data_IF_177389506093
#
_entry.id   IF_177389506093
#
_cell.length_a   1.000
_cell.length_b   1.000
_cell.length_c   1.000
_cell.angle_alpha   90.00
_cell.angle_beta   90.00
_cell.angle_gamma   90.00
#
_symmetry.space_group_name_H-M   'P 1'
#
loop_
_entity.id
_entity.type
_entity.pdbx_description
1 polymer ?
#
# COMPACT_ATOMS: atom_id res chain seq x y z
N UNK A 1 -3.99 2.42 -20.72
CA UNK A 1 -4.77 3.28 -20.26
C UNK A 1 -5.06 3.25 -18.51
N UNK A 2 -4.55 4.77 -18.48
CA UNK A 2 -4.75 4.71 -16.70
C UNK A 2 -6.00 4.04 -16.07
N UNK A 3 -5.93 4.21 -14.92
CA UNK A 3 -7.17 2.82 -14.36
C UNK A 3 -8.01 4.08 -14.41
N UNK A 4 -9.48 3.59 -14.58
CA UNK A 4 -10.90 4.90 -14.66
C UNK A 4 -11.95 4.01 -13.98
N UNK A 5 -11.75 3.29 -13.23
CA UNK A 5 -12.29 2.55 -12.50
C UNK A 5 -12.28 1.93 -11.44
N UNK A 6 -12.86 2.01 -10.05
CA UNK A 6 -12.37 1.37 -8.74
C UNK A 6 -12.44 -0.17 -9.29
N UNK A 7 -11.56 -0.48 -7.88
CA UNK A 7 -11.35 -2.14 -8.05
C UNK A 7 -12.71 -2.59 -7.25
N UNK A 8 -13.12 -3.94 -7.98
CA UNK A 8 -14.04 -4.82 -7.39
C UNK A 8 -14.24 -5.55 -6.15
N UNK A 9 -14.57 -5.39 -5.26
CA UNK A 9 -14.37 -5.87 -3.94
C UNK A 9 -14.79 -7.46 -4.57
N UNK A 10 -13.76 -8.51 -3.90
CA UNK A 10 -14.27 -10.33 -4.08
C UNK A 10 -15.11 -10.96 -3.15
N UNK A 11 -15.08 -10.16 -2.03
CA UNK A 11 -16.01 -10.06 -0.86
C UNK A 11 -17.04 -9.79 -1.60
N UNK A 12 -18.25 -10.61 -1.43
CA UNK A 12 -20.04 -10.11 -1.74
C UNK A 12 -20.62 -9.36 -0.80
N UNK A 13 -19.72 -9.00 0.43
CA UNK A 13 -20.57 -8.57 1.85
C UNK A 13 -20.06 -7.36 1.61
N UNK A 14 -18.96 -6.74 0.79
CA UNK A 14 -18.60 -5.55 1.10
C UNK A 14 -18.88 -4.83 -0.45
N UNK A 15 -18.79 -3.29 -0.36
CA UNK A 15 -18.39 -2.47 -1.69
C UNK A 15 -17.09 -1.81 -1.76
N UNK A 16 -17.04 -1.44 -2.56
CA UNK A 16 -16.13 -0.82 -3.06
C UNK A 16 -16.12 0.89 -2.90
N UNK A 17 -15.53 2.02 -2.64
CA UNK A 17 -15.92 3.22 -2.37
C UNK A 17 -14.34 3.88 -2.66
N UNK A 18 -14.74 5.21 -3.41
CA UNK A 18 -13.55 6.19 -3.89
C UNK A 18 -13.47 7.00 -2.23
N UNK A 19 -12.35 6.95 -1.61
CA UNK A 19 -11.79 7.67 -0.33
C UNK A 19 -11.26 9.20 -0.93
N UNK A 20 -12.67 10.33 -1.05
CA UNK A 20 -12.49 11.42 -1.23
C UNK A 20 -12.52 12.28 0.11
N UNK A 21 -12.21 13.68 0.16
CA UNK A 21 -11.83 14.05 1.50
C UNK A 21 -13.44 14.67 1.97
N UNK A 22 -14.44 14.94 1.41
CA UNK A 22 -15.18 14.51 2.12
C UNK A 22 -16.06 13.00 3.01
N UNK A 23 -15.33 11.72 2.85
CA UNK A 23 -15.35 10.48 3.41
C UNK A 23 -13.84 10.65 4.42
N UNK A 24 -12.87 11.39 4.59
CA UNK A 24 -11.71 11.58 5.84
C UNK A 24 -12.50 11.40 7.27
N UNK A 25 -13.60 11.67 7.20
CA UNK A 25 -14.13 11.94 8.90
C UNK A 25 -14.11 10.22 9.27
N UNK A 26 -15.15 9.26 8.17
CA UNK A 26 -14.98 7.69 7.91
C UNK A 26 -14.01 7.59 8.00
N UNK A 27 -12.60 7.60 7.06
CA UNK A 27 -11.43 7.11 6.86
C UNK A 27 -10.37 7.54 8.82
N UNK A 28 -10.97 8.19 9.05
CA UNK A 28 -10.55 8.91 10.77
C UNK A 28 -10.89 7.67 11.39
N UNK A 29 -11.85 7.39 11.21
CA UNK A 29 -12.80 6.52 12.57
C UNK A 29 -12.11 5.48 12.17
N UNK A 30 -12.27 4.69 10.90
CA UNK A 30 -11.39 2.90 10.46
C UNK A 30 -10.02 3.46 11.40
N UNK A 31 -9.48 4.18 10.98
CA UNK A 31 -7.98 4.53 11.83
C UNK A 31 -7.69 4.63 13.24
N UNK A 32 -8.53 4.79 13.98
CA UNK A 32 -9.13 5.48 15.76
C UNK A 32 -9.45 3.78 15.76
N UNK A 33 -10.22 2.99 15.14
CA UNK A 33 -10.55 2.18 15.45
C UNK A 33 -9.47 0.50 15.36
N UNK A 34 -8.46 0.98 14.50
CA UNK A 34 -7.30 0.09 13.58
C UNK A 34 -6.05 0.30 14.03
N UNK A 35 -6.08 1.07 15.46
CA UNK A 35 -4.42 1.65 15.93
C UNK A 35 -3.22 0.32 15.59
N UNK A 36 -2.97 -1.19 15.39
CA UNK A 36 -2.11 -1.84 15.20
C UNK A 36 -1.62 -1.65 14.34
N UNK A 37 -2.08 -0.92 13.38
CA UNK A 37 -0.99 -0.61 12.08
C UNK A 37 0.03 0.61 12.42
N UNK A 38 -0.57 1.56 12.69
CA UNK A 38 0.01 2.97 13.24
C UNK A 38 0.83 2.67 14.10
N UNK A 39 0.76 1.91 14.92
CA UNK A 39 1.98 1.57 16.32
C UNK A 39 2.76 0.42 15.53
N UNK A 40 2.65 -0.06 14.60
CA UNK A 40 3.91 -0.80 14.39
C UNK A 40 4.62 -0.18 13.05
N UNK A 41 3.84 1.05 12.41
CA UNK A 41 4.93 1.64 11.83
C UNK A 41 5.73 2.99 12.30
N UNK A 42 4.57 3.69 13.01
CA UNK A 42 5.22 4.80 13.40
C UNK A 42 5.26 4.93 15.07
N UNK A 43 5.00 4.25 15.74
CA UNK A 43 4.80 3.67 17.05
C UNK A 43 3.85 4.29 18.18
N UNK A 44 2.83 5.34 17.56
CA UNK A 44 2.01 6.26 17.71
C UNK A 44 0.64 5.96 17.20
N UNK A 45 -0.99 5.92 17.95
CA UNK A 45 -1.93 5.61 17.25
C UNK A 45 -1.96 6.81 16.06
N UNK A 46 -2.95 7.00 15.18
CA UNK A 46 -3.60 7.53 14.19
C UNK A 46 -3.56 9.37 14.65
N UNK A 47 -2.75 9.89 13.57
CA UNK A 47 -2.86 10.90 14.36
C UNK A 47 -4.37 11.93 14.31
N UNK A 48 -4.64 13.22 14.72
CA UNK A 48 -6.40 13.76 14.81
C UNK A 48 -6.93 14.02 13.21
N UNK A 49 -5.91 13.72 12.43
CA UNK A 49 -6.05 14.15 10.79
C UNK A 49 -5.47 13.43 10.11
N UNK A 50 -5.18 12.06 10.56
CA UNK A 50 -4.66 10.83 9.50
C UNK A 50 -5.33 11.06 8.00
N UNK A 51 -6.87 10.74 8.92
CA UNK A 51 -7.85 10.55 7.60
C UNK A 51 -7.82 11.52 6.27
N UNK A 52 -7.68 12.58 6.63
CA UNK A 52 -7.65 13.61 5.51
C UNK A 52 -6.41 14.16 4.85
N UNK A 53 -5.06 13.74 5.74
CA UNK A 53 -3.72 13.84 5.46
C UNK A 53 -3.82 12.26 4.24
N UNK A 54 -4.04 10.86 5.21
CA UNK A 54 -3.82 10.16 3.87
C UNK A 54 -4.21 10.21 2.68
N UNK A 55 -5.61 10.93 2.35
CA UNK A 55 -6.30 11.31 1.34
C UNK A 55 -5.65 12.77 0.49
N UNK A 56 -4.99 13.22 1.22
CA UNK A 56 -4.56 14.69 0.54
C UNK A 56 -3.09 14.59 0.24
N UNK A 57 -2.36 13.53 1.26
CA UNK A 57 -0.68 13.92 1.14
C UNK A 57 -0.71 13.88 -0.28
N UNK A 58 0.66 14.45 -0.68
CA UNK A 58 1.50 14.74 -1.85
C UNK A 58 2.44 13.59 -1.65
N UNK A 59 3.24 13.13 -2.83
CA UNK A 59 4.04 12.23 -3.19
C UNK A 59 5.48 13.54 -2.97
N UNK A 60 6.11 12.63 -2.48
CA UNK A 60 7.94 13.84 -2.84
C UNK A 60 8.20 14.28 -4.13
N UNK A 61 8.45 15.46 -3.98
CA UNK A 61 8.73 15.74 -5.12
C UNK A 61 9.82 15.47 -6.20
N UNK A 62 9.40 15.74 -7.07
CA UNK A 62 10.10 14.40 -8.53
C UNK A 62 9.82 12.86 -8.67
N UNK A 63 8.68 12.88 -7.77
CA UNK A 63 8.06 11.44 -8.34
C UNK A 63 6.83 11.72 -9.33
N UNK A 64 6.95 11.19 -10.28
CA UNK A 64 5.80 10.92 -11.44
C UNK A 64 4.76 9.89 -11.11
N UNK A 65 3.04 9.86 -11.63
CA UNK A 65 2.82 9.17 -10.88
C UNK A 65 1.62 9.47 -11.75
N UNK A 66 0.45 8.31 -12.15
CA UNK A 66 -0.79 9.06 -12.48
C UNK A 66 -1.93 9.11 -12.01
N UNK A 67 -2.22 8.89 -11.15
CA UNK A 67 -3.27 8.61 -10.05
C UNK A 67 -3.67 8.40 -8.56
N UNK A 68 -3.22 8.67 -7.73
CA UNK A 68 -3.34 8.27 -6.24
C UNK A 68 -4.89 7.97 -5.95
N UNK A 69 -5.26 6.48 -5.70
CA UNK A 69 -6.46 6.15 -5.69
C UNK A 69 -6.12 5.75 -3.59
N UNK A 70 -7.25 6.34 -3.03
CA UNK A 70 -7.69 5.83 -1.90
C UNK A 70 -9.08 4.82 -1.23
N UNK A 71 -9.10 3.78 -1.59
CA UNK A 71 -10.28 2.47 -2.48
C UNK A 71 -10.42 2.20 -0.65
N UNK A 72 -11.79 2.59 -0.18
CA UNK A 72 -12.03 1.88 1.28
C UNK A 72 -13.09 0.79 0.55
N UNK A 73 -12.91 -0.48 1.44
CA UNK A 73 -14.02 -1.58 1.48
C UNK A 73 -14.81 -1.49 2.24
N UNK A 74 -16.40 -1.05 2.22
CA UNK A 74 -17.49 -0.58 2.93
C UNK A 74 -18.35 -1.97 3.46
N UNK A 75 -18.56 -2.10 4.55
CA UNK A 75 -19.74 -3.00 4.60
C UNK A 75 -21.15 -2.70 4.48
N UNK A 76 -22.10 -3.30 4.67
CA UNK A 76 -23.53 -2.26 4.11
C UNK A 76 -24.01 -1.47 4.87
N UNK A 77 -24.01 -1.46 6.31
CA UNK A 77 -23.81 -0.45 7.16
C UNK A 77 -22.91 1.00 6.96
N UNK A 78 -21.92 0.85 6.09
CA UNK A 78 -21.31 2.00 5.64
C UNK A 78 -20.09 2.11 6.00
N UNK A 79 -19.66 1.51 7.45
CA UNK A 79 -18.60 1.14 8.13
C UNK A 79 -17.10 1.08 7.67
N UNK A 80 -16.16 1.17 7.56
CA UNK A 80 -14.99 0.49 6.62
C UNK A 80 -14.66 -1.01 7.28
N UNK A 81 -14.84 -1.68 6.09
CA UNK A 81 -13.41 -3.40 6.61
C UNK A 81 -12.35 -3.23 6.14
N UNK A 82 -12.16 -2.53 5.30
CA UNK A 82 -10.24 -2.67 5.07
C UNK A 82 -10.52 -0.86 4.06
N UNK A 83 -9.36 -0.44 3.99
CA UNK A 83 -8.78 0.47 2.68
C UNK A 83 -7.18 0.19 2.59
N UNK A 84 -7.36 0.60 1.13
CA UNK A 84 -5.99 0.43 0.31
C UNK A 84 -5.83 2.06 -0.38
N UNK A 85 -4.31 2.25 0.14
CA UNK A 85 -3.75 3.50 -1.06
C UNK A 85 -3.17 3.16 -2.23
N UNK A 86 -3.35 3.23 -3.83
CA UNK A 86 -2.50 2.57 -4.55
C UNK A 86 -2.38 3.88 -5.47
N UNK A 87 -1.41 3.68 -5.96
CA UNK A 87 -0.49 4.85 -6.65
C UNK A 87 -0.11 3.96 -8.07
N UNK A 88 -1.01 4.83 -9.04
CA UNK A 88 -0.83 3.94 -10.18
C UNK A 88 0.52 5.03 -11.40
N UNK A 89 1.42 4.01 -11.29
CA UNK A 89 2.25 4.68 -12.70
C UNK A 89 3.54 4.99 -11.82
N UNK A 90 3.90 5.02 -10.58
CA UNK A 90 4.71 5.39 -9.78
C UNK A 90 6.36 5.52 -10.09
N UNK A 91 6.61 6.40 -10.50
CA UNK A 91 8.18 6.58 -10.98
C UNK A 91 9.07 6.11 -12.26
N UNK A 92 7.53 5.15 -12.57
CA UNK A 92 7.65 4.50 -14.10
C UNK A 92 6.55 4.10 -14.40
N UNK A 93 6.12 3.92 -15.95
CA UNK A 93 4.78 3.15 -16.40
C UNK A 93 4.70 1.65 -16.00
N UNK A 94 3.74 1.43 -15.40
CA UNK A 94 3.33 0.16 -15.49
C UNK A 94 3.95 -0.47 -13.70
N UNK A 95 4.13 0.44 -13.10
CA UNK A 95 4.95 -0.03 -11.88
C UNK A 95 4.00 1.23 -10.71
N UNK A 96 2.53 -0.14 -10.05
CA UNK A 96 1.50 0.54 -9.26
C UNK A 96 2.32 0.18 -7.72
N UNK A 97 1.70 1.27 -6.92
CA UNK A 97 2.66 1.12 -5.59
C UNK A 97 1.44 1.12 -4.38
N UNK A 98 1.38 0.57 -3.68
CA UNK A 98 0.07 0.09 -2.36
C UNK A 98 1.55 1.29 -1.22
N UNK A 99 0.81 1.76 -0.79
CA UNK A 99 1.58 3.05 0.19
C UNK A 99 0.34 2.53 1.32
N UNK A 100 -0.76 2.27 1.76
CA UNK A 100 -1.01 1.89 2.68
C UNK A 100 -1.96 0.39 2.41
N UNK A 101 -2.22 -0.15 3.04
CA UNK A 101 -3.28 -1.23 2.85
C UNK A 101 -3.44 -1.63 4.76
N UNK A 102 -4.64 -1.87 5.12
CA UNK A 102 -5.06 -1.83 6.63
C UNK A 102 -6.29 -2.85 6.47
N UNK A 103 -6.75 -3.90 6.78
CA UNK A 103 -7.55 -4.85 6.92
C UNK A 103 -8.18 -4.68 9.02
N UNK A 104 -9.52 -4.16 8.72
CA UNK A 104 -10.22 -4.12 9.89
C UNK A 104 -9.28 -4.95 10.90
N UNK A 105 -9.25 -4.93 12.66
CA UNK A 105 -8.42 -5.91 13.21
C UNK A 105 -9.50 -7.05 13.49
N UNK A 106 -10.43 -7.15 13.31
CA UNK A 106 -12.06 -7.83 13.68
C UNK A 106 -11.72 -8.76 12.88
N UNK A 107 -11.52 -8.76 11.47
CA UNK A 107 -11.59 -9.79 10.09
C UNK A 107 -9.93 -10.06 10.02
N UNK A 108 -9.07 -9.83 11.16
CA UNK A 108 -7.75 -10.85 10.98
C UNK A 108 -7.66 -12.21 11.62
N UNK A 109 -7.12 -12.84 10.68
CA UNK A 109 -6.74 -14.65 10.60
C UNK A 109 -7.97 -15.40 10.02
N UNK A 110 -9.10 -14.44 9.55
CA UNK A 110 -10.05 -15.51 8.66
C UNK A 110 -9.77 -14.88 7.06
N UNK A 111 -8.67 -14.67 6.52
CA UNK A 111 -8.25 -14.56 5.11
C UNK A 111 -8.81 -13.59 4.47
N UNK A 112 -9.26 -12.73 5.12
CA UNK A 112 -9.93 -11.76 4.18
C UNK A 112 -8.47 -10.74 3.82
N UNK A 113 -7.78 -10.40 4.31
CA UNK A 113 -6.05 -9.53 3.57
C UNK A 113 -6.02 -9.85 2.37
N UNK A 114 -5.97 -11.15 2.18
CA UNK A 114 -5.72 -12.22 1.35
C UNK A 114 -6.30 -11.79 0.29
N UNK A 115 -8.06 -11.79 0.64
CA UNK A 115 -9.08 -12.27 -0.59
C UNK A 115 -8.82 -10.52 -1.49
N UNK A 116 -8.58 -9.83 -0.37
CA UNK A 116 -8.56 -8.39 -0.63
C UNK A 116 -7.95 -8.15 -1.00
N UNK A 117 -6.40 -8.45 -0.74
CA UNK A 117 -5.82 -8.10 -1.71
C UNK A 117 -5.39 -8.78 -3.15
N UNK A 118 -5.56 -9.83 -3.34
CA UNK A 118 -5.74 -10.55 -4.59
C UNK A 118 -6.45 -9.56 -5.23
N UNK A 119 -8.00 -9.51 -5.01
CA UNK A 119 -9.06 -8.38 -6.11
C UNK A 119 -8.12 -7.51 -6.47
N UNK A 120 -7.32 -6.57 -5.17
CA UNK A 120 -6.85 -5.54 -5.91
C UNK A 120 -5.38 -5.37 -7.02
N UNK A 121 -4.76 -6.37 -6.70
CA UNK A 121 -3.97 -7.41 -7.67
C UNK A 121 -4.52 -7.49 -9.00
N UNK A 122 -5.36 -8.14 -8.98
CA UNK A 122 -6.28 -8.36 -10.47
C UNK A 122 -6.49 -6.79 -10.71
N UNK A 123 -7.02 -6.44 -10.42
CA UNK A 123 -8.04 -5.07 -10.98
C UNK A 123 -5.94 -3.72 -11.13
N UNK A 124 -5.46 -4.42 -10.83
CA UNK A 124 -3.80 -3.82 -11.07
C UNK A 124 -3.59 -4.08 -12.11
N UNK A 125 -3.22 -5.50 -12.36
CA UNK A 125 -3.09 -6.15 -13.55
C UNK A 125 -3.74 -5.70 -14.63
N UNK A 126 -5.06 -5.79 -14.50
CA UNK A 126 -6.00 -5.56 -15.63
C UNK A 126 -5.93 -4.37 -16.11
N UNK A 127 -5.61 -3.01 -15.22
CA UNK A 127 -5.15 -1.93 -15.77
C UNK A 127 -3.88 -1.52 -15.68
N UNK A 128 -2.98 -2.37 -16.48
CA UNK A 128 -2.03 -2.36 -17.02
C UNK A 128 -0.72 -2.10 -16.17
N UNK A 129 -0.57 -2.49 -14.90
CA UNK A 129 0.19 -3.12 -13.78
C UNK A 129 1.27 -4.20 -14.58
N UNK A 130 2.63 -4.09 -14.46
CA UNK A 130 3.55 -5.16 -14.44
C UNK A 130 4.16 -5.28 -13.13
N UNK A 131 4.26 -4.28 -12.99
CA UNK A 131 4.21 -4.67 -10.76
C UNK A 131 3.81 -3.83 -9.91
N UNK A 132 3.98 -4.69 -8.76
CA UNK A 132 3.58 -3.91 -7.74
C UNK A 132 4.39 -3.79 -6.76
N UNK A 133 4.68 -2.49 -6.41
CA UNK A 133 5.70 -2.03 -4.97
C UNK A 133 4.89 -1.76 -3.87
N UNK A 134 5.35 -1.44 -2.94
CA UNK A 134 5.15 -1.67 -1.76
C UNK A 134 6.36 -1.05 -0.61
N UNK A 135 6.61 -0.44 0.76
CA UNK A 135 7.60 -0.57 1.38
C UNK A 135 6.84 -1.04 2.92
N UNK A 136 7.56 -2.04 3.67
CA UNK A 136 7.73 -2.38 5.04
C UNK A 136 8.64 -1.63 5.60
N UNK A 137 7.83 -1.65 7.26
CA UNK A 137 8.91 -1.48 8.37
C UNK A 137 9.55 -2.57 8.53
N UNK A 138 11.01 -2.20 8.70
CA UNK A 138 11.51 -3.32 8.96
C UNK A 138 11.33 -3.66 10.62
N UNK A 139 10.84 -5.26 10.83
CA UNK A 139 10.72 -5.68 12.24
C UNK A 139 9.01 -5.51 12.18
N UNK A 140 8.42 -4.91 11.55
CA UNK A 140 6.85 -5.61 11.22
C UNK A 140 6.71 -6.93 10.51
N UNK A 141 6.91 -8.48 11.66
CA UNK A 141 7.09 -9.29 10.99
C UNK A 141 5.78 -9.88 10.34
N UNK A 142 4.58 -9.11 11.12
CA UNK A 142 3.26 -9.49 10.28
C UNK A 142 3.23 -9.25 9.25
N UNK A 143 3.20 -7.73 8.69
CA UNK A 143 3.60 -7.24 7.49
C UNK A 143 4.76 -7.88 6.33
N UNK A 144 6.02 -7.83 6.92
CA UNK A 144 7.09 -9.00 6.12
C UNK A 144 6.49 -10.42 5.71
N UNK A 145 5.92 -10.99 6.50
CA UNK A 145 5.21 -12.52 6.40
C UNK A 145 4.09 -12.41 5.31
N UNK A 146 3.25 -11.61 5.37
CA UNK A 146 1.96 -11.55 4.58
C UNK A 146 2.67 -11.62 3.35
N UNK A 147 3.28 -9.99 3.32
CA UNK A 147 3.82 -9.93 1.68
C UNK A 147 4.76 -10.56 1.35
N UNK A 148 5.39 -11.39 1.61
CA UNK A 148 6.67 -11.92 1.30
C UNK A 148 5.55 -13.46 0.62
N UNK A 149 4.34 -14.56 1.46
CA UNK A 149 3.26 -14.86 1.02
C UNK A 149 2.49 -14.80 -0.06
N UNK A 150 2.40 -13.19 -0.23
CA UNK A 150 2.12 -13.18 -1.53
C UNK A 150 3.16 -12.66 -2.78
N UNK A 151 3.93 -13.12 -2.63
CA UNK A 151 5.16 -13.23 -3.72
C UNK A 151 5.84 -12.38 -4.12
N UNK A 152 5.91 -10.75 -3.29
CA UNK A 152 6.54 -9.67 -3.11
C UNK A 152 8.01 -10.10 -2.81
N UNK A 153 9.31 -9.96 -3.53
CA UNK A 153 10.46 -9.81 -2.88
C UNK A 153 11.44 -8.48 -2.29
N UNK A 154 11.61 -8.67 -1.23
CA UNK A 154 12.74 -7.55 -0.82
C UNK A 154 13.62 -6.48 -1.76
N UNK A 155 13.94 -5.89 -2.71
CA UNK A 155 14.60 -5.27 -3.48
C UNK A 155 15.99 -4.28 -3.01
N UNK A 156 15.11 -3.46 -1.91
CA UNK A 156 16.58 -2.50 -1.48
C UNK A 156 15.52 -1.74 0.29
N UNK A 157 16.85 -1.40 1.23
CA UNK A 157 15.96 -1.27 2.71
C UNK A 157 16.98 0.62 2.34
N UNK A 158 15.74 1.01 3.09
CA UNK A 158 16.37 2.38 3.39
C UNK A 158 16.03 2.90 4.94
N UNK A 159 17.23 3.16 5.39
CA UNK A 159 17.32 3.04 7.21
C UNK A 159 17.03 5.13 6.88
N UNK A 160 16.45 5.08 8.66
CA UNK A 160 16.88 6.50 8.77
C UNK A 160 15.33 7.69 8.59
N UNK A 161 14.16 6.59 8.17
CA UNK A 161 13.27 7.17 7.37
C UNK A 161 12.18 7.78 8.80
N UNK A 162 12.13 8.92 9.02
CA UNK A 162 11.12 9.22 9.71
C UNK A 162 9.43 9.21 9.75
N UNK A 163 8.86 8.28 10.77
CA UNK A 163 7.61 8.08 11.22
C UNK A 163 7.11 8.05 12.43
N UNK A 164 6.56 9.07 12.65
CA UNK A 164 5.88 9.82 13.73
C UNK A 164 6.92 10.16 14.56
N UNK A 165 6.88 9.59 15.46
CA UNK A 165 8.62 9.83 16.82
C UNK A 165 9.29 8.24 16.53
N UNK A 166 9.48 7.43 15.61
CA UNK A 166 10.55 6.55 15.19
C UNK A 166 11.08 7.00 13.89
N UNK A 167 12.61 7.08 13.92
CA UNK A 167 13.60 6.47 12.94
C UNK A 167 13.50 4.82 12.89
N UNK A 168 12.75 4.73 10.97
CA UNK A 168 12.61 3.08 10.72
C UNK A 168 13.69 3.00 9.68
N UNK A 169 13.74 1.72 9.47
CA UNK A 169 14.35 1.05 8.39
C UNK A 169 13.17 0.57 7.35
N UNK A 170 12.58 0.65 5.96
CA UNK A 170 11.99 0.78 5.42
C UNK A 170 12.59 -0.58 4.19
N UNK A 171 12.11 -1.68 4.11
CA UNK A 171 12.54 -2.38 3.10
C UNK A 171 11.45 -2.53 2.01
N UNK A 172 11.80 -1.61 0.98
CA UNK A 172 11.03 -1.99 -0.40
C UNK A 172 11.11 -3.64 -0.99
N UNK A 173 9.56 -3.58 -1.41
CA UNK A 173 9.40 -5.18 -2.15
C UNK A 173 9.07 -4.54 -2.93
N UNK A 174 8.60 -5.91 -3.88
CA UNK A 174 8.62 -5.38 -5.36
C UNK A 174 7.75 -7.02 -5.87
N UNK A 175 6.71 -7.08 -6.56
CA UNK A 175 6.34 -8.45 -7.49
C UNK A 175 6.42 -8.26 -8.92
N UNK A 176 6.71 -9.14 -9.97
CA UNK A 176 5.97 -8.88 -11.12
C UNK A 176 4.93 -9.38 -11.17
N UNK A 177 3.85 -8.62 -11.98
CA UNK A 177 2.81 -9.58 -11.99
C UNK A 177 2.39 -10.11 -13.96
N UNK A 178 3.74 -9.87 -14.19
CA UNK A 178 3.58 -10.59 -15.97
C UNK A 178 5.04 -11.26 -16.28
N UNK A 179 5.46 -12.21 -14.83
CA UNK A 179 6.88 -12.30 -15.12
C UNK A 179 8.02 -11.89 -14.98
N UNK A 180 7.68 -10.78 -15.03
CA UNK A 180 9.12 -10.23 -15.43
C UNK A 180 10.64 -10.34 -14.62
N UNK A 181 11.84 -10.56 -14.74
CA UNK A 181 12.90 -10.66 -14.10
C UNK A 181 13.16 -9.73 -13.08
N UNK A 182 13.44 -9.32 -11.76
CA UNK A 182 13.71 -8.11 -11.07
C UNK A 182 14.58 -7.03 -12.09
N UNK A 183 15.41 -7.54 -12.24
CA UNK A 183 16.61 -6.80 -12.99
C UNK A 183 16.00 -5.63 -14.25
N UNK A 184 14.86 -6.65 -14.86
CA UNK A 184 13.69 -5.73 -15.63
C UNK A 184 13.29 -3.97 -14.95
N UNK A 185 12.67 -4.99 -13.40
CA UNK A 185 12.08 -3.55 -12.68
C UNK A 185 13.39 -2.76 -12.64
N UNK A 186 14.46 -2.69 -11.89
CA UNK A 186 15.85 -2.12 -11.81
C UNK A 186 16.01 -1.14 -12.67
N UNK A 187 15.91 -1.22 -14.14
CA UNK A 187 15.86 -0.76 -15.33
C UNK A 187 14.58 0.88 -15.33
N UNK A 188 13.70 0.27 -15.01
CA UNK A 188 12.27 1.23 -14.79
C UNK A 188 12.15 2.07 -13.18
N UNK A 189 12.61 1.16 -12.74
CA UNK A 189 12.87 2.01 -10.97
C UNK A 189 14.21 1.92 -10.56
N UNK A 190 15.32 2.87 -11.17
CA UNK A 190 17.01 2.36 -10.56
C UNK A 190 17.33 2.97 -9.41
N UNK A 191 16.53 3.77 -8.20
CA UNK A 191 16.44 4.38 -7.00
C UNK A 191 16.19 3.15 -6.16
N UNK A 192 15.59 1.84 -6.44
CA UNK A 192 15.36 0.90 -5.40
C UNK A 192 16.46 -0.81 -5.85
N UNK A 193 17.66 -0.28 -6.82
CA UNK A 193 18.27 -1.25 -6.89
C UNK A 193 19.18 -1.26 -5.16
N UNK A 194 19.88 -2.15 -5.15
CA UNK A 194 20.60 -2.85 -3.71
C UNK A 194 21.35 -1.21 -4.10
N UNK A 195 21.72 -0.48 -2.66
CA UNK A 195 23.29 0.18 -2.42
C UNK A 195 24.10 -1.18 -3.02
N UNK A 196 25.12 -0.82 -3.68
CA UNK A 196 26.58 -1.71 -4.52
C UNK A 196 27.23 -1.32 -2.64
N UNK A 197 27.75 -2.49 -2.22
CA UNK A 197 28.46 -2.55 -1.05
C UNK A 197 29.63 -1.76 -1.61
N UNK A 198 29.89 -0.31 -1.05
CA UNK A 198 30.84 -0.33 -1.74
C UNK A 198 32.11 -0.88 -0.95
N UNK A 199 33.36 -1.53 -1.51
CA UNK A 199 34.32 -2.59 -1.89
C UNK A 199 34.94 -1.19 -0.70
N UNK A 200 35.50 -1.79 0.29
CA UNK A 200 36.62 -1.22 1.52
C UNK A 200 37.80 -0.84 0.73
#
# INVERSE_FOLDING_TARGET
MPATTLPVSPISTLSTVELTLDRALLLQKFFNENPAYFLATSGEPAGPNEGAEEITSELPSGWSFTKKWVVGYANTDGSLAAMANVITDLMALSVFHIGTFIVATERHGGGDAQVLYQGLERWAASNGAAWMRLGVVQGNTRAERFWASQGYVAVRQRSGIQMGTRSVTVQNMVKPLMGGAIAGYFTLVPRDQPESESAP
#
